data_IF_306391707204
#
_entry.id   IF_306391707204
#
_cell.length_a   1.000
_cell.length_b   1.000
_cell.length_c   1.000
_cell.angle_alpha   90.00
_cell.angle_beta   90.00
_cell.angle_gamma   90.00
#
_symmetry.space_group_name_H-M   'P 1'
#
loop_
_entity.id
_entity.type
_entity.pdbx_description
1 polymer ?
#
# COMPACT_ATOMS: atom_id res chain seq x y z
N UNK A 1 26.55 57.80 9.74
CA UNK A 1 25.61 57.30 10.86
C UNK A 1 26.49 55.78 10.46
N UNK A 2 27.55 55.47 11.02
CA UNK A 2 28.14 54.21 11.15
C UNK A 2 27.73 53.27 12.49
N UNK A 3 27.19 52.14 11.99
CA UNK A 3 26.88 51.12 13.42
C UNK A 3 27.85 50.04 12.73
N UNK A 4 29.05 50.11 13.55
CA UNK A 4 29.60 48.94 13.57
C UNK A 4 29.07 47.54 14.71
N UNK A 5 28.57 46.50 13.52
CA UNK A 5 28.50 45.29 14.66
C UNK A 5 29.19 44.49 14.04
N UNK A 6 30.52 44.91 15.34
CA UNK A 6 32.05 43.57 16.10
C UNK A 6 30.99 42.37 16.98
N UNK A 7 30.48 41.54 15.56
CA UNK A 7 30.34 39.89 16.30
C UNK A 7 31.74 38.95 16.22
N UNK A 8 32.19 39.42 17.71
CA UNK A 8 33.23 38.45 18.55
C UNK A 8 32.92 36.77 18.35
N UNK A 9 33.09 35.68 17.13
CA UNK A 9 32.82 34.99 17.80
C UNK A 9 33.89 33.85 17.88
N UNK A 10 34.46 33.93 18.61
CA UNK A 10 35.54 32.72 19.20
C UNK A 10 35.05 31.72 19.54
N UNK A 11 34.92 30.79 18.44
CA UNK A 11 35.04 29.58 18.34
C UNK A 11 36.10 29.07 19.06
N UNK A 12 35.91 28.68 20.19
CA UNK A 12 37.27 27.82 21.06
C UNK A 12 37.14 26.42 20.35
N UNK A 13 38.19 26.46 19.15
CA UNK A 13 39.12 25.10 18.83
C UNK A 13 39.54 24.71 20.41
N UNK A 14 39.26 24.05 20.86
CA UNK A 14 40.01 22.80 21.47
C UNK A 14 40.14 21.59 20.31
N UNK A 15 40.97 22.21 20.00
CA UNK A 15 42.43 21.42 19.89
C UNK A 15 42.43 19.84 20.53
N UNK A 16 41.69 19.72 20.41
CA UNK A 16 41.78 17.76 21.20
C UNK A 16 42.92 16.78 20.49
N UNK A 17 44.46 17.01 20.79
CA UNK A 17 45.70 16.94 20.38
C UNK A 17 45.25 15.48 20.32
N UNK A 18 45.17 14.70 19.77
CA UNK A 18 45.46 13.56 19.49
C UNK A 18 46.54 12.69 19.87
N UNK A 19 47.66 13.71 20.06
CA UNK A 19 49.02 13.22 20.37
C UNK A 19 49.19 12.83 21.63
N UNK A 20 48.43 12.42 22.94
CA UNK A 20 48.45 12.25 24.12
C UNK A 20 48.49 10.84 24.23
N UNK A 21 47.67 9.73 23.49
CA UNK A 21 47.82 8.30 23.73
C UNK A 21 49.01 7.69 23.06
N UNK A 22 49.99 7.65 24.06
CA UNK A 22 51.86 7.29 23.72
C UNK A 22 51.36 5.59 23.48
N UNK A 23 50.83 4.51 23.44
CA UNK A 23 50.74 3.08 23.71
C UNK A 23 49.17 2.63 23.62
N UNK A 24 49.20 1.36 22.44
CA UNK A 24 47.96 0.87 22.20
C UNK A 24 47.42 0.57 23.24
N UNK A 25 48.13 0.23 24.59
CA UNK A 25 47.47 -0.49 26.15
C UNK A 25 46.94 0.50 26.70
N UNK A 26 46.54 1.97 26.34
CA UNK A 26 45.79 3.25 27.02
C UNK A 26 44.39 3.30 26.31
N UNK A 27 44.34 3.12 25.39
CA UNK A 27 42.80 2.36 24.62
C UNK A 27 42.15 2.09 25.70
N UNK A 28 41.15 2.77 25.74
CA UNK A 28 40.07 1.71 26.41
C UNK A 28 39.29 1.03 25.28
N UNK A 29 39.04 -0.51 26.06
CA UNK A 29 38.69 -1.26 25.62
C UNK A 29 37.32 -1.20 24.61
N UNK A 30 36.49 -0.48 25.08
CA UNK A 30 35.06 0.14 24.80
C UNK A 30 35.57 0.34 23.19
N UNK A 31 36.32 1.74 22.94
CA UNK A 31 36.90 2.54 22.04
C UNK A 31 37.19 1.55 20.78
N UNK A 32 38.08 0.53 21.09
CA UNK A 32 38.47 -0.84 20.33
C UNK A 32 37.46 -1.53 19.80
N UNK A 33 36.18 -1.75 20.72
CA UNK A 33 34.85 -2.30 19.98
C UNK A 33 34.83 -1.52 19.07
N UNK A 34 34.06 -0.25 19.44
CA UNK A 34 33.70 0.86 18.21
C UNK A 34 34.01 0.30 16.66
N UNK A 35 36.12 0.39 17.22
CA UNK A 35 36.38 0.32 15.75
C UNK A 35 36.64 -0.84 15.25
N UNK A 36 36.14 -2.08 15.76
CA UNK A 36 36.28 -3.39 15.52
C UNK A 36 34.73 -4.08 14.90
N UNK A 37 34.25 -3.20 14.75
CA UNK A 37 32.28 -3.27 13.93
C UNK A 37 33.02 -2.68 12.30
N UNK A 38 33.64 -4.33 12.33
CA UNK A 38 34.43 -4.11 10.77
C UNK A 38 32.92 -3.31 9.93
N UNK A 39 33.07 -2.44 8.56
CA UNK A 39 32.23 -1.90 7.97
C UNK A 39 31.83 -3.08 6.85
N UNK A 40 31.99 -4.49 7.49
CA UNK A 40 31.54 -5.31 6.46
C UNK A 40 30.63 -6.45 7.33
N UNK A 41 30.04 -6.31 8.07
CA UNK A 41 28.63 -6.89 8.87
C UNK A 41 27.47 -6.25 9.22
N UNK A 42 27.02 -5.33 8.65
CA UNK A 42 25.61 -4.65 8.65
C UNK A 42 25.21 -4.50 6.97
N UNK A 43 25.55 -5.14 6.39
CA UNK A 43 24.95 -5.61 5.14
C UNK A 43 23.41 -6.39 6.31
N UNK A 44 22.54 -6.12 6.75
CA UNK A 44 21.43 -7.22 6.78
C UNK A 44 21.12 -6.84 5.41
N UNK A 45 21.52 -8.26 4.83
CA UNK A 45 20.70 -8.62 3.55
C UNK A 45 19.66 -8.32 3.39
N UNK A 46 18.54 -7.26 3.61
CA UNK A 46 17.31 -6.95 3.65
C UNK A 46 16.89 -8.62 2.60
N UNK A 47 16.05 -8.95 3.30
CA UNK A 47 15.74 -10.48 2.48
C UNK A 47 14.66 -9.85 1.12
N UNK A 48 15.71 -9.75 -0.21
CA UNK A 48 15.17 -9.35 -1.35
C UNK A 48 14.15 -11.23 -1.19
N UNK A 49 12.79 -10.80 -0.58
CA UNK A 49 11.95 -11.66 -0.48
C UNK A 49 11.20 -11.24 -2.01
N UNK A 50 11.32 -12.35 -2.93
CA UNK A 50 10.81 -12.58 -4.00
C UNK A 50 9.02 -12.83 -3.79
N UNK A 51 8.53 -12.04 -2.74
CA UNK A 51 7.01 -11.08 -2.87
C UNK A 51 7.13 -10.67 -3.73
N UNK A 52 6.38 -11.47 -4.90
CA UNK A 52 5.31 -10.43 -5.82
C UNK A 52 4.36 -9.54 -5.63
N UNK A 53 4.66 -8.34 -5.71
CA UNK A 53 4.21 -7.62 -4.75
C UNK A 53 2.69 -7.62 -5.49
N UNK A 54 1.17 -6.91 -4.45
CA UNK A 54 -0.24 -7.42 -4.42
C UNK A 54 -0.26 -6.69 -6.23
N UNK A 55 0.27 -5.76 -6.34
CA UNK A 55 0.00 -5.02 -7.68
C UNK A 55 -0.09 -5.93 -8.89
N UNK A 56 1.60 -6.48 -8.59
CA UNK A 56 1.69 -7.30 -9.76
C UNK A 56 1.36 -8.84 -10.30
N UNK A 57 0.64 -9.34 -8.96
CA UNK A 57 -0.34 -10.22 -8.65
C UNK A 57 -1.73 -10.33 -9.59
N UNK A 58 -2.29 -9.13 -9.01
CA UNK A 58 -3.31 -8.77 -9.92
C UNK A 58 -3.07 -8.79 -11.73
N UNK A 59 -2.11 -8.17 -11.79
CA UNK A 59 -1.85 -7.81 -13.42
C UNK A 59 -1.48 -8.53 -14.08
N UNK A 60 -0.69 -9.99 -13.56
CA UNK A 60 -0.61 -11.16 -13.75
C UNK A 60 -1.99 -11.68 -13.72
N UNK A 61 -2.81 -11.94 -13.13
CA UNK A 61 -4.17 -12.56 -13.07
C UNK A 61 -4.94 -11.74 -14.51
N UNK A 62 -4.99 -10.55 -14.34
CA UNK A 62 -5.40 -9.57 -15.73
C UNK A 62 -4.47 -9.76 -17.14
N UNK A 63 -3.56 -10.53 -17.48
CA UNK A 63 -3.35 -10.84 -18.60
C UNK A 63 -3.65 -12.28 -18.74
N UNK A 64 -3.84 -13.16 -17.93
CA UNK A 64 -4.98 -14.32 -18.29
C UNK A 64 -6.35 -13.97 -19.15
N UNK A 65 -6.57 -12.88 -18.64
CA UNK A 65 -8.30 -12.68 -18.85
C UNK A 65 -8.11 -12.70 -20.42
N UNK A 66 -9.28 -12.45 -20.91
CA UNK A 66 -9.58 -12.25 -22.83
C UNK A 66 -10.13 -10.86 -22.39
N UNK A 67 -9.88 -9.82 -22.64
CA UNK A 67 -10.01 -8.32 -22.53
C UNK A 67 -9.33 -7.68 -23.96
N UNK A 68 -10.39 -6.78 -24.52
CA UNK A 68 -9.87 -6.20 -25.25
C UNK A 68 -8.49 -4.95 -24.99
N UNK A 69 -8.05 -4.35 -25.66
CA UNK A 69 -6.61 -3.77 -25.61
C UNK A 69 -7.45 -2.24 -24.52
N UNK A 70 -8.32 -1.66 -25.05
CA UNK A 70 -8.51 -0.35 -24.30
C UNK A 70 -9.11 -1.11 -22.83
N UNK A 71 -9.53 -2.47 -22.74
CA UNK A 71 -10.37 -2.65 -21.69
C UNK A 71 -9.56 -2.86 -20.51
N UNK A 72 -8.04 -3.73 -21.34
CA UNK A 72 -6.70 -3.95 -20.22
C UNK A 72 -6.37 -3.07 -19.88
N UNK A 73 -6.03 -1.64 -20.75
CA UNK A 73 -5.64 0.00 -20.16
C UNK A 73 -6.63 -0.19 -19.24
N UNK A 74 -7.62 0.57 -18.89
CA UNK A 74 -8.71 0.77 -17.75
C UNK A 74 -8.82 -0.21 -16.95
N UNK A 75 -8.59 -1.52 -17.24
CA UNK A 75 -8.22 -2.72 -15.97
C UNK A 75 -7.31 -2.30 -15.16
N UNK A 76 -5.58 -2.30 -16.06
CA UNK A 76 -4.58 -1.51 -15.47
C UNK A 76 -4.45 -0.60 -14.33
N UNK A 77 -5.57 0.64 -15.12
CA UNK A 77 -5.07 1.51 -14.43
C UNK A 77 -6.35 1.73 -13.35
N UNK A 78 -7.35 0.92 -12.97
CA UNK A 78 -8.62 0.52 -11.94
C UNK A 78 -7.37 -0.18 -11.23
N UNK A 79 -7.03 -1.33 -11.14
CA UNK A 79 -6.18 -1.86 -10.33
C UNK A 79 -5.16 -1.06 -9.54
N UNK A 80 -4.29 0.19 -10.14
CA UNK A 80 -3.20 0.94 -9.77
C UNK A 80 -4.35 2.42 -8.92
N UNK A 81 -5.39 1.93 -8.99
CA UNK A 81 -6.19 3.17 -8.26
C UNK A 81 -6.79 2.72 -7.18
N UNK A 82 -7.15 0.97 -6.77
CA UNK A 82 -7.04 0.87 -5.51
C UNK A 82 -6.13 1.15 -4.27
N UNK A 83 -6.72 1.00 -3.20
CA UNK A 83 -6.00 1.37 -2.01
C UNK A 83 -5.23 0.13 -1.56
N UNK A 84 -4.77 0.12 -0.66
CA UNK A 84 -4.03 -0.79 0.63
C UNK A 84 -4.64 -1.86 0.54
N UNK A 85 -5.59 -1.61 0.99
CA UNK A 85 -6.49 -2.80 1.27
C UNK A 85 -7.68 -3.33 0.30
N UNK A 86 -7.25 -2.89 -1.33
CA UNK A 86 -7.56 -3.67 -2.50
C UNK A 86 -9.06 -3.27 -2.20
N UNK A 87 -9.54 -1.73 -1.72
CA UNK A 87 -11.16 -1.59 -2.49
C UNK A 87 -10.74 -0.19 -3.18
N UNK A 88 -11.68 0.29 -4.19
CA UNK A 88 -11.90 1.26 -5.08
C UNK A 88 -12.78 2.12 -4.30
N UNK A 89 -11.95 3.26 -3.98
CA UNK A 89 -12.87 4.32 -2.95
C UNK A 89 -12.81 5.40 -3.81
N UNK A 90 -12.30 5.24 -5.00
CA UNK A 90 -13.00 6.71 -5.64
C UNK A 90 -13.88 6.43 -6.65
N UNK A 91 -14.66 7.60 -6.96
CA UNK A 91 -15.99 7.67 -7.73
C UNK A 91 -15.84 6.78 -8.98
N UNK A 92 -16.92 6.56 -9.92
CA UNK A 92 -16.91 6.06 -11.20
C UNK A 92 -17.10 7.47 -11.89
N UNK A 93 -17.15 8.73 -11.97
CA UNK A 93 -17.36 9.67 -12.37
C UNK A 93 -16.02 10.17 -12.50
N UNK A 94 -14.89 10.25 -11.55
CA UNK A 94 -13.75 10.55 -11.38
C UNK A 94 -12.72 9.44 -12.09
N UNK A 95 -13.14 8.38 -12.33
CA UNK A 95 -11.80 7.55 -12.71
C UNK A 95 -12.72 7.72 -14.66
N UNK A 96 -13.33 8.06 -14.87
CA UNK A 96 -14.19 8.04 -15.91
C UNK A 96 -13.25 9.98 -16.21
N UNK A 97 -12.99 10.48 -15.69
CA UNK A 97 -12.38 11.66 -16.49
C UNK A 97 -10.67 11.06 -16.06
N UNK A 98 -10.40 11.08 -15.20
CA UNK A 98 -9.39 10.33 -15.39
C UNK A 98 -8.66 9.74 -16.42
N UNK A 99 -9.13 8.84 -16.76
CA UNK A 99 -8.93 7.91 -17.78
C UNK A 99 -8.87 8.67 -19.43
N UNK A 100 -9.78 9.91 -18.99
CA UNK A 100 -10.14 10.34 -20.31
C UNK A 100 -8.80 11.22 -20.65
N UNK A 101 -8.34 11.82 -19.55
CA UNK A 101 -6.96 12.62 -19.07
C UNK A 101 -6.07 11.75 -19.23
N UNK A 102 -5.65 10.94 -18.59
CA UNK A 102 -4.27 10.26 -18.62
C UNK A 102 -3.66 9.13 -19.60
N UNK A 103 -4.57 8.42 -19.89
CA UNK A 103 -5.25 7.33 -20.66
C UNK A 103 -5.97 7.65 -22.63
N UNK A 104 -6.18 8.71 -22.39
CA UNK A 104 -7.11 9.42 -23.90
C UNK A 104 -8.17 8.29 -24.35
N UNK A 105 -8.51 7.26 -22.91
CA UNK A 105 -9.55 6.71 -23.28
C UNK A 105 -11.21 7.56 -22.79
N UNK A 106 -12.21 7.28 -23.70
CA UNK A 106 -13.00 7.80 -23.38
C UNK A 106 -14.45 6.86 -22.87
N UNK A 107 -15.05 6.74 -22.04
CA UNK A 107 -15.67 5.62 -21.56
C UNK A 107 -16.81 6.02 -21.02
N UNK A 108 -17.79 5.13 -20.26
CA UNK A 108 -18.94 5.79 -19.98
C UNK A 108 -18.98 4.37 -18.41
N UNK A 109 -19.97 4.91 -17.90
CA UNK A 109 -20.09 4.27 -16.46
C UNK A 109 -20.15 2.55 -16.15
N UNK A 110 -20.94 2.21 -17.43
CA UNK A 110 -21.15 0.63 -18.07
C UNK A 110 -19.98 -0.04 -18.05
N UNK A 111 -19.36 0.61 -19.26
CA UNK A 111 -17.66 -0.42 -19.61
C UNK A 111 -17.21 -0.05 -18.08
N UNK A 112 -16.69 0.96 -16.91
CA UNK A 112 -15.78 0.66 -16.24
C UNK A 112 -16.99 -0.08 -15.16
N UNK A 113 -18.11 -0.45 -15.05
CA UNK A 113 -18.99 -1.58 -14.48
C UNK A 113 -18.00 -3.02 -14.71
N UNK A 114 -18.79 -3.03 -15.99
CA UNK A 114 -18.25 -4.37 -16.36
C UNK A 114 -16.45 -4.61 -16.60
N UNK A 115 -16.00 -3.54 -16.69
CA UNK A 115 -14.42 -4.39 -16.18
C UNK A 115 -14.04 -4.01 -15.14
N UNK A 116 -14.67 -3.44 -14.02
CA UNK A 116 -14.35 -3.51 -12.53
C UNK A 116 -15.20 -5.42 -12.18
N UNK A 117 -16.21 -5.70 -12.49
CA UNK A 117 -16.58 -7.02 -12.04
C UNK A 117 -15.80 -7.60 -12.92
N UNK A 118 -15.00 -7.88 -13.71
CA UNK A 118 -13.57 -8.85 -14.46
C UNK A 118 -12.53 -8.66 -12.66
N UNK A 119 -12.38 -7.55 -12.57
CA UNK A 119 -11.43 -7.22 -11.55
C UNK A 119 -11.79 -7.71 -10.04
N UNK A 120 -13.38 -8.04 -9.58
CA UNK A 120 -14.08 -8.34 -9.04
C UNK A 120 -13.54 -10.08 -9.02
N UNK A 121 -13.92 -10.36 -9.88
CA UNK A 121 -13.67 -11.64 -9.83
C UNK A 121 -12.11 -12.66 -9.64
N UNK A 122 -10.92 -11.72 -9.54
CA UNK A 122 -9.33 -12.21 -9.33
C UNK A 122 -9.43 -12.18 -7.54
N UNK A 123 -7.96 -13.02 -7.94
CA UNK A 123 -7.67 -13.29 -5.85
C UNK A 123 -6.66 -12.55 -5.96
N UNK A 124 -6.63 -11.82 -4.51
CA UNK A 124 -7.86 -12.59 -3.22
C UNK A 124 -9.53 -11.99 -3.64
N UNK A 125 -10.39 -13.21 -3.55
CA UNK A 125 -11.75 -12.36 -3.07
C UNK A 125 -12.07 -11.39 -2.41
N UNK A 126 -13.19 -10.24 -2.75
CA UNK A 126 -13.55 -8.72 -2.38
C UNK A 126 -12.51 -7.85 -3.00
N UNK A 127 -11.74 -7.97 -4.08
CA UNK A 127 -10.69 -6.97 -4.65
C UNK A 127 -11.63 -5.91 -5.77
N UNK A 128 -11.53 -4.50 -5.57
CA UNK A 128 -12.34 -3.63 -6.60
C UNK A 128 -13.72 -3.58 -5.57
N UNK A 129 -13.59 -3.53 -4.55
CA UNK A 129 -15.15 -3.24 -3.75
C UNK A 129 -15.08 -1.89 -3.63
N UNK A 130 -16.20 -1.18 -3.87
CA UNK A 130 -16.48 0.00 -3.79
C UNK A 130 -16.33 0.65 -1.66
N UNK A 131 -17.19 -0.67 -1.27
CA UNK A 131 -17.11 -0.66 0.36
C UNK A 131 -16.90 -2.30 1.36
N UNK A 132 -16.82 -1.61 2.09
CA UNK A 132 -16.68 -2.95 3.29
C UNK A 132 -18.08 -4.10 3.03
N UNK A 133 -19.01 -3.59 2.77
CA UNK A 133 -20.48 -4.44 2.63
C UNK A 133 -20.19 -4.93 1.49
N UNK A 134 -19.88 -4.45 0.27
CA UNK A 134 -19.30 -5.05 -0.68
C UNK A 134 -18.38 -6.13 -1.42
N UNK A 135 -17.04 -5.38 -0.05
CA UNK A 135 -15.63 -6.78 -0.07
C UNK A 135 -16.73 -7.77 0.83
N UNK A 136 -17.60 -7.75 1.77
CA UNK A 136 -18.04 -9.08 2.31
C UNK A 136 -18.98 -9.66 1.54
N UNK A 137 -20.08 -9.50 0.80
CA UNK A 137 -20.41 -9.99 -0.39
C UNK A 137 -20.30 -10.73 -1.20
N UNK A 138 -19.32 -10.05 -2.27
CA UNK A 138 -17.94 -10.76 -2.63
C UNK A 138 -17.48 -12.22 -2.31
N UNK A 139 -17.18 -11.65 -1.12
CA UNK A 139 -16.57 -12.54 -0.27
C UNK A 139 -17.07 -14.20 -0.07
N UNK A 140 -18.79 -13.49 0.44
CA UNK A 140 -19.56 -14.65 0.75
C UNK A 140 -19.92 -14.93 -0.76
N UNK A 141 -20.01 -14.64 -2.24
CA UNK A 141 -20.34 -15.20 -3.29
C UNK A 141 -19.83 -16.40 -3.67
N UNK A 142 -18.37 -16.26 -3.37
CA UNK A 142 -17.01 -17.10 -3.83
C UNK A 142 -17.31 -18.56 -2.72
N UNK A 143 -18.13 -18.64 -1.64
CA UNK A 143 -18.11 -19.65 -0.79
C UNK A 143 -18.90 -20.45 -1.71
N UNK A 144 -18.98 -22.08 -1.22
CA UNK A 144 -20.31 -22.76 -1.38
C UNK A 144 -21.42 -22.61 -1.13
N UNK A 145 -22.52 -22.88 -2.14
CA UNK A 145 -23.69 -22.72 -1.84
C UNK A 145 -24.30 -23.31 -0.31
N UNK A 146 -24.60 -22.69 0.75
CA UNK A 146 -25.09 -23.42 2.01
C UNK A 146 -26.64 -22.49 2.79
N UNK A 147 -27.49 -22.64 3.03
CA UNK A 147 -28.53 -22.12 4.02
C UNK A 147 -27.87 -21.65 4.82
N UNK A 148 -26.67 -21.55 5.59
CA UNK A 148 -26.05 -20.38 6.11
C UNK A 148 -25.39 -19.22 5.51
N UNK A 149 -24.94 -19.75 3.87
CA UNK A 149 -24.66 -18.32 3.13
C UNK A 149 -25.92 -17.55 2.81
N UNK A 150 -27.08 -18.11 2.66
CA UNK A 150 -28.18 -17.24 2.28
C UNK A 150 -28.19 -16.18 3.52
N UNK A 151 -28.40 -16.44 4.95
CA UNK A 151 -28.66 -15.90 5.80
C UNK A 151 -27.79 -14.75 5.88
N UNK A 152 -26.26 -15.05 6.00
CA UNK A 152 -25.67 -14.46 5.95
C UNK A 152 -24.91 -13.11 5.48
N UNK A 153 -25.36 -13.42 3.58
CA UNK A 153 -26.04 -12.44 2.99
C UNK A 153 -26.95 -11.37 2.78
N UNK A 154 -28.05 -12.11 3.30
CA UNK A 154 -29.28 -10.98 3.92
C UNK A 154 -28.83 -10.32 5.34
N UNK A 155 -27.89 -11.04 6.50
CA UNK A 155 -27.58 -9.76 7.16
C UNK A 155 -26.74 -9.34 6.34
N UNK A 156 -25.88 -9.03 5.55
CA UNK A 156 -24.72 -8.11 5.29
C UNK A 156 -25.62 -6.96 4.61
N UNK A 157 -26.51 -7.21 3.51
CA UNK A 157 -27.27 -6.63 2.81
C UNK A 157 -27.74 -5.65 3.66
N UNK A 158 -28.81 -5.86 4.45
CA UNK A 158 -30.07 -5.29 5.12
C UNK A 158 -29.55 -4.50 6.55
N UNK A 159 -28.46 -5.14 7.06
CA UNK A 159 -28.20 -5.13 8.66
C UNK A 159 -26.62 -4.65 8.69
N UNK A 160 -26.21 -4.85 7.82
CA UNK A 160 -24.78 -4.23 8.06
C UNK A 160 -23.76 -3.35 8.89
N UNK A 161 -24.93 -2.13 8.89
CA UNK A 161 -24.51 -1.35 9.33
C UNK A 161 -24.45 -1.63 11.39
N UNK A 162 -25.83 -2.24 11.50
CA UNK A 162 -26.28 -2.96 12.74
C UNK A 162 -25.57 -3.56 13.22
N UNK A 163 -24.94 -4.45 12.55
CA UNK A 163 -24.24 -5.79 12.83
C UNK A 163 -22.48 -4.96 13.04
N UNK A 164 -22.30 -4.15 12.21
CA UNK A 164 -20.86 -3.13 12.67
C UNK A 164 -20.80 -2.85 14.11
N UNK A 165 -21.88 -1.94 14.13
CA UNK A 165 -22.13 -1.59 15.79
C UNK A 165 -22.85 -2.68 17.00
N UNK A 166 -22.27 -3.65 16.49
CA UNK A 166 -23.02 -4.96 17.41
C UNK A 166 -23.77 -4.57 18.17
N UNK A 167 -25.23 -4.04 17.00
CA UNK A 167 -26.68 -3.62 18.13
C UNK A 167 -27.22 -5.14 17.25
N UNK A 168 -27.20 -6.01 18.46
CA UNK A 168 -27.61 -7.42 18.29
C UNK A 168 -29.35 -7.54 18.58
N UNK A 169 -29.81 -6.34 18.97
CA UNK A 169 -31.29 -6.20 19.16
C UNK A 169 -32.04 -6.25 18.19
N UNK A 170 -31.37 -5.67 16.78
CA UNK A 170 -32.60 -5.50 15.86
C UNK A 170 -31.19 -6.09 14.65
N UNK A 171 -30.99 -7.55 14.62
CA UNK A 171 -30.73 -8.64 13.86
C UNK A 171 -31.36 -9.48 14.03
#
# INVERSE_FOLDING_TARGET
>A
FEDNFNEDNSYINEDISLGDYRTEDDIPDYKLQEHNRSRGEIAEEIPFSDSVSFYEMLLEQLRMQHLTEEEKIMAEYLIGSLDDDGLLRKGTQTLIDELAIYRGIYTNEKKINQVLSVIQDFDPAGIGARSLQECLLLQLKRKPESAIKKVEMEIIEKYCDDFTRKNKEKI
#
